data_IF_067574289387
#
_entry.id   IF_067574289387
#
_cell.length_a   1.000
_cell.length_b   1.000
_cell.length_c   1.000
_cell.angle_alpha   90.00
_cell.angle_beta   90.00
_cell.angle_gamma   90.00
#
_symmetry.space_group_name_H-M   'P 1'
#
loop_
_entity.id
_entity.type
_entity.pdbx_description
1 polymer ?
#
# COMPACT_ATOMS: atom_id res chain seq x y z
N UNK A 1 0.05 -7.61 -26.71
CA UNK A 1 -1.28 -6.81 -28.47
C UNK A 1 -0.93 -6.04 -28.77
N UNK A 2 -0.99 -5.85 -30.17
CA UNK A 2 -0.52 -4.53 -30.77
C UNK A 2 -1.73 -4.33 -30.74
N UNK A 3 -2.46 -3.16 -30.02
CA UNK A 3 -3.53 -2.00 -30.08
C UNK A 3 -3.83 -1.79 -31.25
N UNK A 4 -4.56 -2.25 -32.72
CA UNK A 4 -4.49 -1.02 -33.69
C UNK A 4 -5.21 0.10 -32.95
N UNK A 5 -4.51 0.76 -32.72
CA UNK A 5 -5.46 2.74 -32.43
C UNK A 5 -6.22 2.53 -33.63
N UNK A 6 -7.52 2.64 -33.91
CA UNK A 6 -8.51 2.36 -34.86
C UNK A 6 -8.86 3.97 -34.95
N UNK A 7 -8.27 4.77 -35.71
CA UNK A 7 -7.88 6.23 -36.01
C UNK A 7 -9.56 6.75 -35.92
N UNK A 8 -9.58 7.30 -35.11
CA UNK A 8 -11.55 7.98 -34.56
C UNK A 8 -11.25 9.30 -36.03
N UNK A 9 -12.67 9.27 -36.23
CA UNK A 9 -12.91 9.95 -36.98
C UNK A 9 -12.58 11.51 -37.00
N UNK A 10 -12.78 12.50 -38.12
CA UNK A 10 -12.74 13.79 -37.89
C UNK A 10 -14.26 14.25 -37.84
N UNK A 11 -14.92 15.57 -37.37
CA UNK A 11 -15.38 16.07 -37.50
C UNK A 11 -15.94 16.80 -39.00
N UNK A 12 -16.99 17.35 -38.86
CA UNK A 12 -17.61 18.23 -39.80
C UNK A 12 -16.81 19.72 -40.23
N UNK A 13 -15.90 20.48 -38.94
CA UNK A 13 -15.22 21.35 -39.02
C UNK A 13 -13.90 20.91 -38.94
N UNK A 14 -13.44 19.81 -38.98
CA UNK A 14 -12.30 19.34 -39.40
C UNK A 14 -11.27 19.19 -37.83
N UNK A 15 -12.19 19.02 -36.59
CA UNK A 15 -11.75 18.52 -35.21
C UNK A 15 -11.43 17.21 -35.61
N UNK A 16 -10.14 17.13 -34.63
CA UNK A 16 -10.12 15.28 -34.01
C UNK A 16 -11.06 14.84 -33.29
N UNK A 17 -12.05 13.89 -33.35
CA UNK A 17 -12.64 13.14 -32.20
C UNK A 17 -12.21 12.66 -31.48
N UNK A 18 -12.36 12.61 -30.04
CA UNK A 18 -11.48 11.56 -29.34
C UNK A 18 -12.89 10.47 -28.61
N UNK A 19 -13.96 10.38 -29.12
CA UNK A 19 -14.88 9.52 -29.36
C UNK A 19 -14.92 9.14 -30.55
N UNK A 20 -16.27 7.74 -30.43
CA UNK A 20 -16.68 7.54 -31.59
C UNK A 20 -17.68 8.54 -31.88
N UNK A 21 -18.77 8.92 -33.32
CA UNK A 21 -19.23 9.59 -33.52
C UNK A 21 -21.00 8.44 -33.21
N UNK A 22 -21.31 8.90 -32.37
CA UNK A 22 -23.05 8.52 -31.52
C UNK A 22 -23.91 9.38 -32.97
N UNK A 23 -24.97 8.59 -32.80
CA UNK A 23 -26.30 9.14 -33.47
C UNK A 23 -26.29 10.40 -32.57
N UNK A 24 -27.72 10.98 -33.46
CA UNK A 24 -28.67 12.04 -32.47
C UNK A 24 -29.51 11.73 -31.12
N UNK A 25 -29.35 12.64 -30.37
CA UNK A 25 -30.36 12.10 -29.01
C UNK A 25 -29.53 10.89 -27.87
N UNK A 26 -28.47 10.23 -28.58
CA UNK A 26 -27.51 9.99 -27.43
C UNK A 26 -26.71 10.55 -26.51
N UNK A 27 -27.16 9.50 -25.06
CA UNK A 27 -26.23 10.42 -23.85
C UNK A 27 -24.81 9.90 -23.94
N UNK A 28 -23.99 10.29 -23.91
CA UNK A 28 -22.59 9.88 -23.47
C UNK A 28 -22.11 10.61 -22.66
N UNK A 29 -20.31 10.31 -22.01
CA UNK A 29 -19.91 11.03 -20.98
C UNK A 29 -18.56 12.09 -21.73
N UNK A 30 -18.38 12.65 -21.95
CA UNK A 30 -17.19 13.20 -22.25
C UNK A 30 -15.49 12.69 -21.77
N UNK A 31 -14.76 12.22 -22.30
CA UNK A 31 -13.86 11.45 -21.74
C UNK A 31 -12.71 11.81 -20.69
N UNK A 32 -12.95 13.22 -21.09
CA UNK A 32 -11.97 14.95 -20.54
C UNK A 32 -12.36 15.12 -19.39
N UNK A 33 -13.59 15.98 -20.18
CA UNK A 33 -14.50 16.69 -19.13
C UNK A 33 -15.10 15.74 -17.75
N UNK A 34 -15.24 14.65 -18.10
CA UNK A 34 -16.45 13.76 -17.21
C UNK A 34 -18.34 14.68 -17.70
N UNK A 35 -18.30 15.31 -18.32
CA UNK A 35 -19.42 16.09 -18.52
C UNK A 35 -20.16 15.37 -19.19
N UNK A 36 -21.78 15.17 -18.92
CA UNK A 36 -22.33 14.41 -19.97
C UNK A 36 -23.12 15.06 -21.72
N UNK A 37 -22.87 15.03 -21.93
CA UNK A 37 -22.80 15.39 -23.58
C UNK A 37 -23.99 14.69 -24.43
N UNK A 38 -24.54 15.49 -24.81
CA UNK A 38 -25.54 15.23 -26.18
C UNK A 38 -26.00 16.13 -26.82
N UNK A 39 -26.63 15.50 -28.25
CA UNK A 39 -27.04 16.45 -29.56
C UNK A 39 -28.39 15.88 -29.92
N UNK A 40 -28.83 16.86 -30.15
CA UNK A 40 -30.59 16.84 -30.68
C UNK A 40 -30.41 16.88 -32.19
N UNK A 41 -29.23 17.94 -32.46
CA UNK A 41 -29.10 18.41 -34.07
C UNK A 41 -28.33 17.30 -35.46
N UNK A 42 -27.72 16.69 -34.30
CA UNK A 42 -27.03 15.50 -35.33
C UNK A 42 -26.39 14.73 -35.32
N UNK A 43 -25.73 13.71 -35.63
CA UNK A 43 -24.61 12.99 -35.19
C UNK A 43 -22.98 13.45 -34.56
N UNK A 44 -22.93 13.35 -33.79
CA UNK A 44 -21.97 14.35 -32.70
C UNK A 44 -20.69 13.26 -31.82
N UNK A 45 -19.61 13.96 -32.32
CA UNK A 45 -18.43 13.36 -31.15
C UNK A 45 -17.88 13.99 -30.12
N UNK A 46 -17.52 13.77 -29.45
CA UNK A 46 -16.37 14.87 -28.13
C UNK A 46 -15.17 15.18 -28.93
N UNK A 47 -14.88 16.29 -28.73
CA UNK A 47 -13.76 17.17 -29.05
C UNK A 47 -12.94 17.77 -27.90
N UNK A 48 -11.64 18.01 -28.12
CA UNK A 48 -11.03 18.68 -26.93
C UNK A 48 -11.84 20.16 -27.08
N UNK A 49 -12.31 21.08 -25.80
CA UNK A 49 -12.96 22.20 -26.27
C UNK A 49 -12.55 23.31 -26.13
N UNK A 50 -13.63 23.83 -27.54
CA UNK A 50 -13.20 24.98 -28.18
C UNK A 50 -13.89 26.15 -27.68
N UNK A 51 -13.86 27.42 -28.08
CA UNK A 51 -14.72 28.72 -28.24
C UNK A 51 -15.40 28.65 -28.93
N UNK A 52 -16.73 28.86 -29.24
CA UNK A 52 -18.40 29.23 -30.13
C UNK A 52 -18.95 30.19 -29.46
N UNK A 53 -18.87 31.48 -30.72
CA UNK A 53 -19.82 32.32 -29.83
C UNK A 53 -21.03 32.10 -30.61
N UNK A 54 -22.01 32.27 -29.97
CA UNK A 54 -23.39 31.97 -30.41
C UNK A 54 -24.21 32.96 -31.51
N UNK A 55 -24.35 32.90 -32.60
CA UNK A 55 -24.68 33.98 -33.69
C UNK A 55 -25.58 34.90 -33.44
N UNK A 56 -26.32 34.16 -32.15
CA UNK A 56 -27.62 35.09 -31.72
C UNK A 56 -27.92 36.03 -30.58
N UNK A 57 -26.62 35.44 -29.47
CA UNK A 57 -26.51 36.18 -28.12
C UNK A 57 -25.58 36.81 -28.26
N UNK A 58 -24.15 36.29 -29.03
CA UNK A 58 -23.21 37.16 -29.40
C UNK A 58 -22.27 36.40 -27.91
N UNK A 59 -22.62 35.33 -27.12
CA UNK A 59 -21.95 35.15 -25.67
C UNK A 59 -21.46 34.03 -26.26
N UNK A 60 -19.68 33.70 -26.45
CA UNK A 60 -18.98 32.65 -26.30
C UNK A 60 -18.97 31.90 -25.43
N UNK A 61 -19.58 30.81 -25.68
CA UNK A 61 -19.65 29.78 -24.84
C UNK A 61 -17.77 28.44 -25.08
N UNK A 62 -17.97 27.78 -24.44
CA UNK A 62 -16.58 26.37 -24.60
C UNK A 62 -17.85 25.33 -25.10
N UNK A 63 -17.31 24.75 -26.26
CA UNK A 63 -18.45 23.54 -26.61
C UNK A 63 -16.84 22.30 -26.93
N UNK A 64 -17.81 21.28 -26.27
CA UNK A 64 -16.85 20.08 -26.01
C UNK A 64 -17.19 18.85 -26.89
N UNK A 65 -18.65 19.38 -27.81
CA UNK A 65 -19.04 18.43 -28.95
C UNK A 65 -18.60 19.25 -30.50
N UNK A 66 -18.38 18.48 -31.08
CA UNK A 66 -18.72 18.58 -32.62
C UNK A 66 -19.47 17.86 -33.66
N UNK A 67 -19.97 18.37 -34.65
CA UNK A 67 -21.12 17.46 -35.35
C UNK A 67 -19.95 16.37 -36.71
N UNK A 68 -20.78 14.97 -36.63
CA UNK A 68 -20.38 14.07 -37.57
C UNK A 68 -21.23 13.77 -39.02
N UNK A 69 -20.54 13.93 -39.95
CA UNK A 69 -21.12 13.39 -41.01
C UNK A 69 -21.78 12.45 -41.37
N UNK A 70 -21.85 11.22 -40.35
CA UNK A 70 -22.09 9.53 -39.94
C UNK A 70 -21.77 9.33 -38.94
N UNK A 71 -23.07 8.79 -38.19
CA UNK A 71 -22.74 7.58 -37.05
C UNK A 71 -21.74 6.48 -37.45
N UNK A 72 -20.90 6.24 -36.46
CA UNK A 72 -19.98 4.96 -36.69
C UNK A 72 -20.70 4.18 -35.51
N UNK A 73 -21.42 4.64 -34.76
CA UNK A 73 -22.16 3.70 -33.58
C UNK A 73 -23.54 3.62 -33.58
N UNK A 74 -24.31 3.11 -33.79
CA UNK A 74 -26.17 2.76 -33.81
C UNK A 74 -26.38 2.95 -32.44
N UNK A 75 -27.80 3.55 -32.18
CA UNK A 75 -28.10 3.29 -30.87
C UNK A 75 -28.78 1.91 -30.55
N UNK A 76 -28.69 0.60 -31.35
CA UNK A 76 -29.02 -0.65 -30.80
C UNK A 76 -28.36 -1.53 -30.18
N UNK A 77 -27.24 -0.85 -30.44
CA UNK A 77 -25.71 -1.49 -29.66
C UNK A 77 -25.58 -0.65 -28.39
N UNK A 78 -26.50 -0.14 -27.83
CA UNK A 78 -26.66 0.55 -26.05
C UNK A 78 -26.37 -1.08 -25.32
N UNK A 79 -25.53 -1.80 -25.19
CA UNK A 79 -25.18 -2.33 -24.39
C UNK A 79 -23.94 -1.29 -23.76
N UNK A 80 -23.90 -1.33 -22.24
CA UNK A 80 -23.61 -0.30 -21.30
C UNK A 80 -21.77 -0.48 -21.60
N UNK A 81 -21.53 -1.95 -22.36
CA UNK A 81 -20.21 -2.19 -21.96
C UNK A 81 -19.14 -1.26 -23.26
N UNK A 82 -20.29 -0.49 -24.14
CA UNK A 82 -19.47 0.03 -25.14
C UNK A 82 -19.48 1.80 -24.90
N UNK A 83 -19.87 1.64 -24.45
CA UNK A 83 -19.49 3.12 -23.21
C UNK A 83 -18.25 3.32 -22.54
N UNK A 84 -17.84 2.21 -22.47
CA UNK A 84 -16.56 1.84 -21.48
C UNK A 84 -15.47 1.77 -22.27
N UNK A 85 -15.65 1.94 -23.50
CA UNK A 85 -14.26 2.10 -23.82
C UNK A 85 -13.60 3.41 -24.20
N UNK A 86 -14.24 4.57 -24.12
CA UNK A 86 -13.93 5.87 -24.23
C UNK A 86 -13.60 6.66 -23.13
N UNK A 87 -13.76 6.66 -21.57
CA UNK A 87 -13.54 6.80 -20.65
C UNK A 87 -11.74 6.01 -20.24
N UNK A 88 -10.84 6.81 -20.42
CA UNK A 88 -9.49 6.75 -20.00
C UNK A 88 -9.67 7.49 -18.34
N UNK A 89 -10.01 6.66 -18.01
CA UNK A 89 -10.14 6.94 -16.41
C UNK A 89 -8.30 6.39 -16.03
N UNK A 90 -7.67 7.48 -15.37
CA UNK A 90 -6.37 7.47 -15.34
C UNK A 90 -6.66 6.40 -13.78
N UNK A 91 -6.44 4.84 -13.21
CA UNK A 91 -6.53 4.06 -12.75
C UNK A 91 -4.79 5.15 -11.72
N UNK A 92 -5.94 5.36 -11.24
CA UNK A 92 -4.76 6.10 -10.13
C UNK A 92 -4.58 4.91 -8.70
N UNK A 93 -3.81 3.75 -9.22
CA UNK A 93 -3.70 2.56 -8.07
C UNK A 93 -2.67 2.62 -6.88
N UNK A 94 -3.29 3.80 -6.02
CA UNK A 94 -2.71 4.13 -4.82
C UNK A 94 -2.32 3.14 -3.83
N UNK A 95 -1.02 2.73 -4.15
CA UNK A 95 -0.79 1.37 -3.34
C UNK A 95 0.73 1.65 -2.04
N UNK A 96 0.90 1.14 -1.76
CA UNK A 96 1.53 0.62 -0.54
C UNK A 96 3.15 1.43 -1.32
N UNK A 97 3.40 0.63 -2.68
CA UNK A 97 4.68 1.52 -3.27
C UNK A 97 4.41 2.37 -3.38
N UNK A 98 3.56 3.07 -3.96
CA UNK A 98 3.31 4.33 -4.57
C UNK A 98 3.67 5.23 -2.97
N UNK A 99 2.47 5.19 -2.32
CA UNK A 99 2.73 5.84 -0.98
C UNK A 99 3.91 6.20 -0.41
N UNK A 100 4.94 4.90 -0.32
CA UNK A 100 6.34 5.07 -0.07
C UNK A 100 6.94 6.10 -0.96
N UNK A 101 6.91 6.04 -2.60
CA UNK A 101 7.70 6.59 -2.79
C UNK A 101 7.45 8.13 -3.07
N UNK A 102 5.97 8.65 -3.43
CA UNK A 102 5.91 9.82 -2.98
C UNK A 102 5.74 10.70 -1.91
N UNK A 103 5.33 10.21 -1.10
CA UNK A 103 5.37 11.00 0.19
C UNK A 103 6.60 10.57 0.86
N UNK A 104 7.46 9.79 1.18
CA UNK A 104 8.98 9.63 1.63
C UNK A 104 10.26 9.58 1.05
N UNK A 105 9.48 9.22 -0.41
CA UNK A 105 10.88 9.01 -1.13
C UNK A 105 11.74 7.56 -0.68
N UNK A 106 11.11 6.88 -0.55
CA UNK A 106 11.38 5.37 -0.33
C UNK A 106 11.24 4.47 -1.25
N UNK A 107 12.17 4.10 -1.71
CA UNK A 107 12.42 3.12 -3.32
C UNK A 107 12.80 1.84 -2.78
N UNK A 108 13.33 1.57 -1.45
CA UNK A 108 14.11 0.15 -1.19
C UNK A 108 13.23 -0.38 -0.04
N UNK A 109 13.40 -1.48 0.79
CA UNK A 109 13.25 -1.65 1.70
C UNK A 109 14.33 -1.24 2.75
N UNK A 110 15.64 -1.11 1.91
CA UNK A 110 16.90 -0.93 2.82
C UNK A 110 16.73 1.13 3.39
N UNK A 111 15.95 1.73 2.06
CA UNK A 111 15.54 2.90 1.71
C UNK A 111 14.68 3.18 3.62
N UNK A 112 13.55 2.18 3.53
CA UNK A 112 12.50 2.56 4.89
C UNK A 112 13.72 2.14 5.80
N UNK A 113 14.58 1.14 6.04
CA UNK A 113 14.81 1.33 7.51
C UNK A 113 16.00 2.08 7.50
N UNK A 114 16.58 2.73 6.59
CA UNK A 114 17.46 4.16 6.79
C UNK A 114 16.29 5.60 7.83
N UNK A 115 15.69 5.52 6.62
CA UNK A 115 14.84 6.04 6.94
C UNK A 115 13.69 6.37 8.12
N UNK A 116 13.71 5.41 9.10
CA UNK A 116 13.41 4.89 10.38
C UNK A 116 14.32 5.37 11.40
N UNK A 117 15.50 4.79 11.35
CA UNK A 117 16.80 5.59 11.75
C UNK A 117 17.21 6.79 11.93
N UNK A 118 16.95 7.45 10.75
CA UNK A 118 17.23 8.99 10.79
C UNK A 118 16.06 9.80 11.48
N UNK A 119 14.85 9.16 11.76
CA UNK A 119 13.68 9.98 11.92
C UNK A 119 13.14 9.71 13.19
N UNK A 120 14.28 9.21 14.48
CA UNK A 120 14.04 8.24 15.50
C UNK A 120 12.75 9.02 16.39
N UNK A 121 12.64 10.55 16.26
CA UNK A 121 11.68 11.02 16.89
C UNK A 121 10.13 11.58 16.62
N UNK A 122 9.82 10.44 15.84
CA UNK A 122 9.09 10.60 14.64
C UNK A 122 8.11 9.00 16.32
N UNK A 123 6.76 9.75 15.22
CA UNK A 123 5.30 8.69 16.40
C UNK A 123 5.32 7.19 15.92
N UNK A 124 5.72 6.32 16.64
CA UNK A 124 5.59 4.96 16.64
C UNK A 124 4.54 4.66 15.12
N UNK A 125 3.44 4.85 15.07
CA UNK A 125 2.27 5.17 14.00
C UNK A 125 3.14 5.39 13.13
N UNK A 126 3.81 6.53 12.67
CA UNK A 126 4.00 6.52 11.52
C UNK A 126 5.04 5.88 10.84
N UNK A 127 6.04 5.23 12.14
CA UNK A 127 7.15 3.95 11.68
C UNK A 127 6.73 3.12 11.35
N UNK A 128 5.52 2.41 12.42
CA UNK A 128 4.61 1.36 12.16
C UNK A 128 4.26 1.17 10.56
N UNK A 129 3.48 2.30 10.52
CA UNK A 129 2.88 2.52 8.97
C UNK A 129 3.98 2.45 7.69
N UNK A 130 5.23 2.82 7.79
CA UNK A 130 6.12 2.92 7.18
C UNK A 130 6.78 1.37 7.02
N UNK A 131 6.95 1.00 7.64
CA UNK A 131 7.47 -0.45 8.10
C UNK A 131 6.64 -1.52 7.51
N UNK A 132 5.29 -1.06 7.75
CA UNK A 132 4.33 -1.90 7.10
C UNK A 132 4.11 -2.19 5.77
N UNK A 133 3.87 -0.58 5.23
CA UNK A 133 4.35 -0.55 3.55
C UNK A 133 5.08 -1.26 3.08
N UNK A 134 6.70 -0.93 3.78
CA UNK A 134 7.89 -1.22 2.96
C UNK A 134 7.89 -2.93 3.41
N UNK A 135 7.27 -3.99 4.22
CA UNK A 135 7.51 -4.78 4.11
C UNK A 135 6.06 -5.90 3.15
N UNK A 136 5.44 -4.89 3.25
CA UNK A 136 4.67 -5.08 1.64
C UNK A 136 5.07 -5.12 0.41
N UNK A 137 5.46 -4.06 0.43
CA UNK A 137 5.87 -3.37 -1.15
C UNK A 137 7.46 -3.75 -1.52
N UNK A 138 8.30 -4.43 -0.75
CA UNK A 138 9.57 -4.62 -0.89
C UNK A 138 10.03 -6.01 -0.10
N UNK A 139 9.30 -6.11 0.89
CA UNK A 139 9.54 -7.38 2.15
C UNK A 139 10.12 -8.48 1.10
N UNK A 140 9.61 -9.23 0.11
CA UNK A 140 9.85 -9.92 -0.55
C UNK A 140 11.43 -10.42 -0.96
N UNK A 141 11.58 -8.75 -1.88
CA UNK A 141 12.68 -8.76 -2.46
C UNK A 141 14.02 -8.79 -1.68
N UNK A 142 13.58 -8.53 -0.55
CA UNK A 142 15.02 -8.49 1.14
C UNK A 142 15.63 -9.87 1.09
N UNK A 143 16.48 -10.00 0.15
CA UNK A 143 17.15 -11.75 0.14
C UNK A 143 18.37 -11.89 1.17
N UNK A 144 18.84 -10.85 1.94
CA UNK A 144 19.49 -10.83 3.15
C UNK A 144 19.18 -9.69 4.32
N UNK A 145 18.55 -10.35 5.24
CA UNK A 145 18.51 -9.61 6.63
C UNK A 145 19.52 -8.99 7.71
N UNK A 146 20.08 -7.69 6.83
CA UNK A 146 21.12 -7.38 7.51
C UNK A 146 20.83 -6.64 8.77
N UNK A 147 22.22 -6.74 9.29
CA UNK A 147 22.06 -6.34 10.58
C UNK A 147 20.94 -5.15 11.54
N UNK A 148 21.03 -4.15 10.33
CA UNK A 148 20.32 -2.71 10.65
C UNK A 148 18.48 -2.64 10.75
N UNK A 149 18.40 -3.80 9.95
CA UNK A 149 17.07 -4.41 9.84
C UNK A 149 16.34 -5.17 11.43
N UNK A 150 17.79 -5.57 11.72
CA UNK A 150 17.43 -6.76 13.14
C UNK A 150 17.57 -5.46 14.42
N UNK A 151 18.25 -4.28 14.07
CA UNK A 151 19.38 -3.97 14.79
C UNK A 151 17.69 -2.82 14.86
N UNK A 152 17.41 -1.93 13.97
CA UNK A 152 16.08 -1.30 14.39
C UNK A 152 14.59 -2.54 14.17
N UNK A 153 14.20 -3.36 14.19
CA UNK A 153 13.67 -4.44 14.98
C UNK A 153 13.63 -4.28 16.52
N UNK A 154 14.74 -4.25 16.71
CA UNK A 154 15.24 -4.46 18.37
C UNK A 154 14.84 -3.43 19.18
N UNK A 155 14.89 -2.56 18.70
CA UNK A 155 14.92 -0.73 18.88
C UNK A 155 13.55 -0.92 19.40
N UNK A 156 12.76 -0.83 18.08
CA UNK A 156 10.98 -1.34 18.15
C UNK A 156 10.58 -1.97 19.48
N UNK A 157 10.90 -3.44 19.58
CA UNK A 157 10.49 -4.38 20.54
C UNK A 157 11.08 -4.21 22.14
N UNK A 158 11.77 -2.82 22.27
CA UNK A 158 12.69 -2.64 23.15
C UNK A 158 11.69 -1.70 23.45
N UNK A 159 11.62 -0.24 22.94
CA UNK A 159 11.11 1.01 23.19
C UNK A 159 9.21 0.62 23.40
N UNK A 160 8.47 -0.44 22.96
CA UNK A 160 7.29 -0.13 22.44
C UNK A 160 6.49 -1.71 23.54
N UNK A 161 7.23 -2.16 22.95
CA UNK A 161 6.98 -4.28 23.48
C UNK A 161 7.42 -4.51 24.63
N UNK A 162 8.53 -4.30 25.31
CA UNK A 162 8.74 -5.12 26.45
C UNK A 162 8.25 -5.23 27.33
N UNK A 163 7.54 -4.24 27.87
CA UNK A 163 5.95 -4.55 28.79
C UNK A 163 5.34 -5.71 28.39
N UNK A 164 4.78 -5.68 27.83
CA UNK A 164 4.54 -7.02 26.59
C UNK A 164 5.17 -8.18 26.70
N UNK A 165 6.15 -8.00 26.91
CA UNK A 165 7.06 -9.40 26.83
C UNK A 165 7.63 -9.74 28.21
N UNK A 166 7.60 -8.47 29.47
CA UNK A 166 7.63 -9.07 30.55
C UNK A 166 6.68 -9.52 31.08
N UNK A 167 5.74 -9.58 30.61
CA UNK A 167 3.96 -9.89 31.51
C UNK A 167 3.45 -11.23 30.85
N UNK A 168 4.10 -11.70 29.95
CA UNK A 168 4.01 -13.09 29.12
C UNK A 168 5.01 -14.00 29.84
N UNK A 169 6.29 -13.36 29.71
CA UNK A 169 7.66 -14.38 29.56
C UNK A 169 8.10 -14.21 31.19
N UNK A 170 7.88 -13.13 32.04
CA UNK A 170 8.56 -12.80 33.05
C UNK A 170 8.04 -13.87 34.25
N UNK A 171 6.57 -14.78 33.97
CA UNK A 171 6.19 -15.56 35.06
C UNK A 171 6.82 -17.01 35.02
N UNK A 172 7.80 -16.76 34.00
CA UNK A 172 8.73 -18.34 34.01
C UNK A 172 9.92 -17.83 34.35
N UNK A 173 10.29 -16.87 34.99
CA UNK A 173 11.91 -16.13 35.15
C UNK A 173 11.83 -16.17 36.93
N UNK A 174 12.37 -16.64 37.43
CA UNK A 174 12.68 -16.69 38.78
C UNK A 174 14.33 -16.31 39.43
N UNK A 175 14.52 -16.35 40.52
CA UNK A 175 15.87 -15.75 41.49
C UNK A 175 16.15 -16.93 42.16
N UNK A 176 17.09 -17.69 42.00
CA UNK A 176 17.68 -18.54 43.01
C UNK A 176 19.28 -18.06 42.95
N UNK A 177 19.20 -18.17 44.57
CA UNK A 177 20.78 -18.30 45.17
C UNK A 177 21.61 -16.79 44.07
N UNK A 178 21.29 -15.64 44.19
CA UNK A 178 21.40 -14.67 43.52
C UNK A 178 21.37 -14.96 41.41
N UNK A 179 20.87 -16.22 41.74
CA UNK A 179 21.35 -16.33 39.78
C UNK A 179 19.38 -16.50 38.93
N UNK A 180 19.66 -15.85 37.86
CA UNK A 180 18.13 -15.80 37.56
C UNK A 180 18.09 -17.07 36.48
N UNK A 181 17.03 -17.76 37.35
CA UNK A 181 17.12 -19.23 36.33
C UNK A 181 15.67 -18.84 35.79
N UNK A 182 15.57 -20.15 34.97
CA UNK A 182 14.00 -20.51 34.20
C UNK A 182 13.33 -21.54 35.30
N UNK A 183 11.88 -21.02 35.61
CA UNK A 183 11.12 -21.99 35.81
C UNK A 183 10.00 -22.75 35.82
N UNK A 184 9.29 -23.44 35.84
CA UNK A 184 7.60 -24.15 35.48
C UNK A 184 6.79 -23.95 36.39
N UNK A 185 7.40 -23.18 37.63
CA UNK A 185 6.26 -22.92 38.60
C UNK A 185 5.89 -21.39 38.40
N UNK A 186 4.92 -20.76 37.71
CA UNK A 186 4.32 -19.34 37.48
C UNK A 186 3.93 -18.68 38.52
N UNK A 187 5.02 -18.47 39.54
CA UNK A 187 4.61 -17.35 40.96
C UNK A 187 5.30 -16.16 39.67
N UNK A 188 4.68 -15.10 40.93
CA UNK A 188 4.88 -13.56 40.33
C UNK A 188 6.38 -13.95 40.68
N UNK A 189 7.04 -13.60 39.29
CA UNK A 189 8.76 -13.39 39.49
C UNK A 189 9.05 -12.65 40.43
N UNK A 190 9.87 -12.50 41.91
CA UNK A 190 10.15 -12.53 42.90
C UNK A 190 11.50 -11.29 42.16
N UNK A 191 11.79 -10.90 40.73
CA UNK A 191 12.80 -10.64 39.93
C UNK A 191 12.28 -9.28 39.66
N UNK A 192 13.37 -8.14 40.09
CA UNK A 192 12.53 -7.10 39.78
C UNK A 192 12.85 -6.85 38.14
N UNK A 193 11.88 -5.59 37.54
CA UNK A 193 11.74 -5.54 36.68
C UNK A 193 12.67 -4.77 35.53
N UNK A 194 13.94 -4.02 36.02
CA UNK A 194 15.24 -4.18 35.94
C UNK A 194 16.22 -5.22 35.87
N UNK A 195 16.26 -5.96 36.57
CA UNK A 195 17.00 -7.67 36.42
C UNK A 195 16.58 -8.21 35.49
N UNK A 196 15.09 -8.33 35.57
CA UNK A 196 14.31 -9.23 34.35
C UNK A 196 14.34 -9.08 32.88
N UNK A 197 14.69 -7.20 32.85
CA UNK A 197 15.05 -6.63 31.53
C UNK A 197 16.48 -6.66 30.97
N UNK A 198 17.16 -6.84 32.02
CA UNK A 198 18.73 -6.97 30.95
C UNK A 198 18.87 -8.61 30.97
N UNK A 199 18.29 -9.62 31.95
CA UNK A 199 17.97 -11.13 31.43
C UNK A 199 17.86 -11.31 29.95
N UNK A 200 16.57 -10.41 29.69
CA UNK A 200 15.62 -11.08 28.89
C UNK A 200 16.23 -10.33 27.55
N UNK A 201 16.90 -9.46 27.49
CA UNK A 201 17.99 -8.27 26.29
C UNK A 201 18.29 -9.30 26.05
N UNK A 202 19.89 -9.57 27.33
CA UNK A 202 20.80 -10.24 26.80
C UNK A 202 20.62 -11.67 26.85
N UNK A 203 20.11 -12.64 26.77
CA UNK A 203 19.62 -14.04 26.78
C UNK A 203 18.72 -14.50 25.78
N UNK A 204 17.54 -13.43 25.51
CA UNK A 204 16.18 -13.64 24.71
C UNK A 204 16.23 -12.92 23.60
N UNK A 205 16.49 -11.41 24.28
CA UNK A 205 16.05 -10.39 23.27
C UNK A 205 16.78 -9.79 22.38
N UNK A 206 17.95 -10.38 21.54
CA UNK A 206 19.48 -10.20 21.30
C UNK A 206 19.03 -10.53 19.11
N UNK A 207 20.21 -9.93 18.85
CA UNK A 207 20.38 -9.73 17.57
C UNK A 207 20.31 -11.52 16.30
N UNK A 208 20.81 -12.37 17.31
CA UNK A 208 20.80 -13.73 16.88
C UNK A 208 19.53 -14.38 17.17
N UNK A 209 18.67 -14.28 17.91
CA UNK A 209 17.31 -14.74 18.14
C UNK A 209 16.63 -14.04 17.53
N UNK A 210 16.23 -13.01 17.13
CA UNK A 210 15.32 -11.86 16.08
C UNK A 210 16.16 -12.28 14.48
N UNK A 211 17.22 -12.74 14.40
CA UNK A 211 17.90 -12.62 12.65
C UNK A 211 17.21 -14.31 12.26
N UNK A 212 17.40 -14.94 13.40
CA UNK A 212 16.97 -16.28 13.14
C UNK A 212 15.14 -16.39 13.18
N UNK A 213 14.88 -15.61 13.75
CA UNK A 213 13.38 -15.61 13.63
C UNK A 213 12.83 -15.08 12.60
N UNK A 214 13.21 -13.46 12.04
CA UNK A 214 12.74 -13.01 11.14
C UNK A 214 13.25 -14.23 10.02
N UNK A 215 14.27 -14.75 9.59
CA UNK A 215 14.48 -15.82 8.34
C UNK A 215 13.35 -16.58 8.40
N UNK A 216 12.69 -17.11 9.69
CA UNK A 216 11.93 -18.10 9.62
C UNK A 216 10.50 -17.42 8.79
N UNK A 217 10.44 -16.31 9.52
CA UNK A 217 9.33 -15.51 9.53
C UNK A 217 8.62 -15.22 8.12
N UNK A 218 10.08 -14.86 7.45
CA UNK A 218 9.89 -14.86 6.21
C UNK A 218 9.69 -16.24 4.99
N UNK A 219 10.40 -17.13 5.59
CA UNK A 219 9.71 -18.67 4.93
C UNK A 219 8.92 -18.91 5.04
N UNK A 220 8.08 -19.42 6.30
CA UNK A 220 6.50 -19.44 6.34
C UNK A 220 5.36 -18.02 5.77
N UNK A 221 5.66 -17.05 5.75
CA UNK A 221 5.13 -16.67 5.15
C UNK A 221 4.70 -16.45 3.84
N UNK A 222 5.88 -16.53 3.00
CA UNK A 222 6.56 -16.14 1.73
C UNK A 222 4.82 -16.51 0.69
N UNK A 223 4.05 -17.71 1.06
CA UNK A 223 2.97 -17.72 -0.61
C UNK A 223 1.86 -17.11 0.13
N UNK A 224 1.76 -15.91 1.57
CA UNK A 224 0.63 -15.25 2.05
C UNK A 224 1.15 -13.85 1.96
N UNK A 225 2.25 -13.97 1.84
CA UNK A 225 2.75 -12.36 1.72
C UNK A 225 2.04 -11.28 1.54
N UNK A 226 1.21 -11.42 0.61
CA UNK A 226 0.47 -10.16 0.31
C UNK A 226 -0.73 -10.17 0.79
N UNK A 227 -0.76 -11.38 1.75
CA UNK A 227 -2.11 -11.31 2.70
C UNK A 227 -2.40 -10.78 4.35
N UNK A 228 -0.96 -10.64 4.13
CA UNK A 228 -0.67 -10.29 5.91
C UNK A 228 -0.84 -8.15 5.77
N UNK A 229 -2.04 -7.97 5.89
CA UNK A 229 -1.67 -6.53 6.33
C UNK A 229 -0.83 -5.78 6.77
N UNK A 230 -0.82 -6.23 8.25
CA UNK A 230 0.22 -5.70 9.58
C UNK A 230 1.61 -6.57 9.99
N UNK A 231 2.67 -7.13 9.18
CA UNK A 231 3.80 -7.26 8.70
C UNK A 231 4.45 -7.36 10.41
N UNK A 232 4.57 -5.78 10.69
CA UNK A 232 5.11 -5.10 12.04
C UNK A 232 4.70 -5.72 13.33
N UNK A 233 3.27 -5.84 12.99
CA UNK A 233 2.71 -6.20 14.69
C UNK A 233 2.55 -8.10 14.71
N UNK A 234 2.34 -8.38 13.57
CA UNK A 234 2.68 -9.85 13.31
C UNK A 234 3.78 -10.43 13.93
N UNK A 235 5.09 -9.94 13.27
CA UNK A 235 6.66 -9.67 13.10
C UNK A 235 6.20 -10.10 14.86
N UNK A 236 6.35 -8.87 15.29
CA UNK A 236 6.39 -9.11 16.95
C UNK A 236 5.77 -9.69 17.61
N UNK A 237 4.59 -9.62 17.51
CA UNK A 237 3.67 -10.68 18.37
C UNK A 237 4.27 -12.43 17.98
N UNK A 238 4.79 -12.63 16.91
CA UNK A 238 4.94 -14.18 17.32
C UNK A 238 6.51 -14.12 16.94
N UNK A 239 7.42 -13.00 17.36
CA UNK A 239 8.93 -13.09 17.84
C UNK A 239 8.36 -13.36 19.74
N UNK A 240 7.33 -12.78 20.15
CA UNK A 240 7.16 -13.06 21.49
C UNK A 240 6.64 -14.45 21.78
N UNK A 241 5.67 -14.85 21.06
CA UNK A 241 5.53 -16.50 20.73
C UNK A 241 6.67 -17.18 20.79
N UNK A 242 7.47 -17.37 19.84
CA UNK A 242 8.94 -17.99 19.58
C UNK A 242 9.54 -17.65 20.38
N UNK A 243 9.97 -16.59 21.44
CA UNK A 243 11.16 -16.57 22.18
C UNK A 243 9.53 -17.52 23.82
N UNK A 244 8.59 -17.19 23.81
CA UNK A 244 8.13 -17.83 25.55
C UNK A 244 7.92 -19.43 24.62
N UNK A 245 8.17 -20.13 23.60
CA UNK A 245 8.19 -21.77 23.50
C UNK A 245 10.05 -21.70 23.67
N UNK A 246 10.10 -21.25 23.23
CA UNK A 246 12.28 -21.24 23.64
C UNK A 246 12.42 -21.49 24.78
N UNK A 247 11.69 -20.37 25.58
CA UNK A 247 12.13 -20.47 27.49
C UNK A 247 11.02 -21.92 27.73
N UNK A 248 9.66 -22.09 27.28
CA UNK A 248 9.60 -23.67 27.84
C UNK A 248 10.11 -24.38 27.66
N UNK A 249 10.75 -24.64 26.45
CA UNK A 249 11.71 -26.23 26.07
C UNK A 249 12.95 -25.86 26.78
N UNK A 250 13.30 -24.84 27.27
CA UNK A 250 14.68 -24.72 28.59
C UNK A 250 14.31 -24.95 29.54
N UNK A 251 13.16 -25.18 30.42
CA UNK A 251 12.75 -25.72 31.37
C UNK A 251 12.14 -27.31 31.71
#
# INVERSE_FOLDING_TARGET
MEDIKQKLPKSVNNRQCITHCYEKGTYTIHPVSLNWINSNEGPFCATDPYPYIDAKTGTETMLDIDYCTKATIKNNDNKVSDISYDIILPTYNFNHKIFLKIHYNIFSFEDAIQWVNENEFTSYRTIERILNCAWLSYGLEVDLLDERLINTHLKLIREYKFKDIISKIGKYISKKNDKIILSSEKNKSEVDDKELKEYLDRKLINSNNLGKFLFKYKDTNVKNWESINFHLNNIINEFIKYIEVKVLKSI
#
